data_IF_959790008528
#
_entry.id   IF_959790008528
#
_cell.length_a   1.000
_cell.length_b   1.000
_cell.length_c   1.000
_cell.angle_alpha   90.00
_cell.angle_beta   90.00
_cell.angle_gamma   90.00
#
_symmetry.space_group_name_H-M   'P 1'
#
loop_
_entity.id
_entity.type
_entity.pdbx_description
1 polymer ?
#
# COMPACT_ATOMS: atom_id res chain seq x y z
N UNK A 1 9.88 11.09 5.22
CA UNK A 1 10.09 11.43 6.46
C UNK A 1 9.04 10.74 7.20
N UNK A 2 8.33 11.15 8.46
CA UNK A 2 7.74 10.44 9.37
C UNK A 2 6.14 11.58 9.27
N UNK A 3 5.19 10.67 9.11
CA UNK A 3 3.70 10.78 9.11
C UNK A 3 3.11 10.60 10.75
N UNK A 4 2.81 11.85 11.16
CA UNK A 4 1.93 11.42 12.69
C UNK A 4 0.62 11.63 12.46
N UNK A 5 -0.62 11.00 12.66
CA UNK A 5 -1.86 11.23 12.99
C UNK A 5 -1.94 12.84 13.42
N UNK A 6 -3.25 13.33 13.34
CA UNK A 6 -3.74 14.57 14.05
C UNK A 6 -3.38 14.80 15.64
N UNK A 7 -3.67 13.83 16.40
CA UNK A 7 -3.43 13.63 17.51
C UNK A 7 -1.54 13.34 18.09
N UNK A 8 -1.22 13.29 16.96
CA UNK A 8 0.38 12.74 17.32
C UNK A 8 1.10 11.38 17.49
N UNK A 9 -0.45 10.96 17.42
CA UNK A 9 0.54 9.48 17.65
C UNK A 9 0.95 8.75 15.85
N UNK A 10 2.04 7.68 16.27
CA UNK A 10 2.50 7.48 14.63
C UNK A 10 1.77 6.88 13.61
N UNK A 11 2.18 6.96 12.48
CA UNK A 11 1.80 6.26 11.66
C UNK A 11 2.97 5.98 10.67
N UNK A 12 2.95 4.75 10.35
CA UNK A 12 3.54 4.23 9.46
C UNK A 12 4.09 4.66 7.69
N UNK A 13 5.05 5.22 7.46
CA UNK A 13 5.29 6.20 6.56
C UNK A 13 6.25 5.06 5.55
N UNK A 14 6.62 4.56 5.70
CA UNK A 14 7.47 3.28 4.93
C UNK A 14 6.72 1.87 4.44
N UNK A 15 7.36 1.24 3.71
CA UNK A 15 7.33 -0.18 3.54
C UNK A 15 8.03 -0.59 2.95
N UNK A 16 8.15 -2.21 2.64
CA UNK A 16 9.06 -3.15 1.75
C UNK A 16 7.62 -2.89 0.64
N UNK A 17 8.13 -3.75 -0.55
CA UNK A 17 7.47 -3.81 -1.42
C UNK A 17 6.57 -5.45 -1.54
N UNK A 18 5.22 -5.28 -2.12
CA UNK A 18 4.75 -6.65 -1.81
C UNK A 18 5.23 -7.66 -2.70
N UNK A 19 5.42 -8.59 -1.72
CA UNK A 19 6.05 -10.24 -2.29
C UNK A 19 5.00 -11.02 -1.71
N UNK A 20 4.87 -12.18 -2.56
CA UNK A 20 3.91 -13.30 -2.03
C UNK A 20 3.62 -13.64 -0.26
N UNK A 21 5.49 -13.49 0.29
CA UNK A 21 5.29 -13.71 1.68
C UNK A 21 4.22 -12.44 2.30
N UNK A 22 4.43 -11.34 1.74
CA UNK A 22 3.58 -10.35 2.05
C UNK A 22 2.19 -10.59 2.18
N UNK A 23 1.91 -10.78 0.76
CA UNK A 23 0.55 -11.48 0.18
C UNK A 23 -0.13 -11.97 1.29
N UNK A 24 0.18 -12.87 1.88
CA UNK A 24 0.38 -13.92 3.29
C UNK A 24 -0.17 -12.91 4.13
N UNK A 25 0.89 -12.45 4.64
CA UNK A 25 0.72 -11.35 5.47
C UNK A 25 -0.88 -11.04 5.92
N UNK A 26 -0.48 -9.66 4.79
CA UNK A 26 -2.30 -9.25 3.95
C UNK A 26 -3.49 -10.12 4.21
N UNK A 27 -3.47 -11.27 3.93
CA UNK A 27 -4.21 -12.61 4.04
C UNK A 27 -4.67 -13.10 5.55
N UNK A 28 -3.59 -12.59 6.84
CA UNK A 28 -4.04 -12.48 7.92
C UNK A 28 -4.43 -11.47 8.94
N UNK A 29 -4.71 -10.63 7.93
CA UNK A 29 -4.72 -8.62 8.17
C UNK A 29 -3.41 -8.44 9.52
N UNK A 30 -2.49 -9.45 9.22
CA UNK A 30 -1.03 -8.64 9.74
C UNK A 30 -0.69 -7.16 10.23
N UNK A 31 -0.39 -7.01 8.88
CA UNK A 31 -0.60 -5.70 8.34
C UNK A 31 -1.00 -4.30 9.00
N UNK A 32 -1.72 -4.59 9.94
CA UNK A 32 -2.97 -3.85 11.13
C UNK A 32 -2.25 -3.77 12.46
N UNK A 33 -1.25 -4.72 12.83
CA UNK A 33 -0.60 -4.80 13.81
C UNK A 33 0.86 -4.41 13.82
N UNK A 34 1.51 -4.02 12.60
CA UNK A 34 2.55 -2.85 12.67
C UNK A 34 3.54 -4.26 12.54
N UNK A 35 3.20 -5.15 12.19
CA UNK A 35 4.43 -6.62 12.47
C UNK A 35 5.25 -6.32 10.81
N UNK A 36 5.10 -5.68 9.83
CA UNK A 36 5.27 -5.93 8.96
C UNK A 36 6.16 -4.85 8.25
N UNK A 37 5.99 -3.48 8.57
CA UNK A 37 7.02 -2.35 8.27
C UNK A 37 6.70 -1.29 9.75
N UNK A 38 8.06 -0.59 9.96
CA UNK A 38 8.18 -0.16 11.09
C UNK A 38 8.89 1.60 10.48
N UNK A 39 8.96 2.81 10.90
CA UNK A 39 9.05 3.89 10.27
C UNK A 39 11.11 3.69 11.09
N UNK A 40 11.83 3.41 10.51
CA UNK A 40 13.64 3.82 11.15
C UNK A 40 13.61 5.13 11.84
N UNK A 41 14.23 4.50 12.87
CA UNK A 41 14.83 5.80 13.63
C UNK A 41 16.11 6.49 13.53
N UNK A 42 16.76 5.63 12.35
CA UNK A 42 17.95 6.69 11.83
C UNK A 42 17.58 7.19 10.57
N UNK A 43 18.51 7.66 9.42
CA UNK A 43 18.46 7.79 8.09
C UNK A 43 18.52 6.72 7.36
N UNK A 44 17.66 6.10 6.66
CA UNK A 44 18.34 4.55 6.68
C UNK A 44 17.42 4.71 4.58
N UNK A 45 18.32 4.10 4.26
CA UNK A 45 17.75 3.45 2.99
C UNK A 45 16.73 2.38 2.96
N UNK A 46 15.30 2.90 1.73
CA UNK A 46 14.08 2.03 2.67
C UNK A 46 13.76 1.54 1.10
N UNK A 47 12.86 0.61 0.76
CA UNK A 47 12.26 0.22 -0.76
C UNK A 47 11.11 1.34 -0.80
N UNK A 48 9.89 1.70 -0.45
CA UNK A 48 9.72 3.01 -0.54
C UNK A 48 9.31 3.64 0.87
N UNK A 49 8.73 5.10 0.26
CA UNK A 49 7.96 5.62 1.24
C UNK A 49 6.21 6.09 1.01
N UNK A 50 5.61 6.86 2.04
CA UNK A 50 4.64 7.35 1.92
C UNK A 50 4.38 8.66 0.57
N UNK A 51 3.18 8.63 -0.22
CA UNK A 51 3.03 9.77 -1.23
C UNK A 51 2.81 10.61 -0.36
N UNK A 52 2.40 10.96 0.82
CA UNK A 52 1.53 12.05 1.69
C UNK A 52 2.65 12.93 2.49
N UNK A 53 4.39 12.28 2.52
CA UNK A 53 6.13 13.21 2.91
C UNK A 53 6.44 12.40 1.53
N UNK A 54 6.60 12.80 0.32
CA UNK A 54 7.35 11.93 -0.53
C UNK A 54 8.44 13.63 -1.40
N UNK A 55 9.70 13.60 -1.19
CA UNK A 55 10.34 14.36 -1.89
C UNK A 55 11.17 13.37 -2.83
N UNK A 56 11.11 13.93 -4.65
CA UNK A 56 11.73 13.29 -5.67
C UNK A 56 12.02 14.68 -6.22
N UNK A 57 13.64 14.66 -6.98
CA UNK A 57 14.59 15.20 -7.96
C UNK A 57 13.81 15.51 -8.99
N UNK A 58 13.54 16.30 -9.73
CA UNK A 58 12.86 16.92 -10.87
C UNK A 58 12.97 15.56 -11.70
N UNK A 59 14.42 15.73 -12.06
CA UNK A 59 15.32 14.79 -13.46
C UNK A 59 14.80 13.36 -13.19
N UNK A 60 14.76 12.94 -11.56
CA UNK A 60 14.26 11.78 -11.64
C UNK A 60 13.00 11.32 -11.73
N UNK A 61 11.90 12.49 -11.57
CA UNK A 61 10.47 12.40 -11.30
C UNK A 61 10.38 12.07 -12.93
N UNK A 62 10.84 12.95 -14.00
CA UNK A 62 11.04 13.29 -15.23
C UNK A 62 11.34 11.69 -16.24
N UNK A 63 12.73 11.13 -15.62
CA UNK A 63 13.33 10.11 -16.13
C UNK A 63 11.98 8.78 -16.22
N UNK A 64 11.61 8.99 -14.68
CA UNK A 64 10.47 7.94 -14.43
C UNK A 64 9.23 7.92 -15.39
N UNK A 65 9.06 9.60 -15.79
CA UNK A 65 7.58 9.56 -16.61
C UNK A 65 6.82 9.40 -15.92
N UNK A 66 6.77 10.16 -14.39
CA UNK A 66 6.00 10.39 -13.42
C UNK A 66 5.13 9.31 -12.92
N UNK A 67 3.81 9.62 -12.17
CA UNK A 67 2.86 8.72 -11.47
C UNK A 67 2.62 7.82 -12.75
N UNK A 68 1.94 6.46 -12.34
CA UNK A 68 0.87 5.62 -13.32
C UNK A 68 -0.06 5.91 -13.12
N UNK A 69 -0.31 7.03 -14.35
CA UNK A 69 -2.14 7.74 -14.74
C UNK A 69 -2.74 5.97 -14.16
N UNK A 70 -2.88 5.08 -14.40
CA UNK A 70 -3.59 4.10 -14.38
C UNK A 70 -3.84 3.70 -12.53
N UNK A 71 -2.75 4.03 -11.78
CA UNK A 71 -3.09 4.13 -10.54
C UNK A 71 -3.38 5.42 -9.57
N UNK A 72 -4.86 5.83 -9.24
CA UNK A 72 -5.35 6.68 -9.00
C UNK A 72 -5.82 6.33 -7.31
N UNK A 73 -4.40 6.90 -6.70
CA UNK A 73 -4.11 6.83 -5.05
C UNK A 73 -4.06 5.51 -4.19
N UNK A 74 -3.76 4.88 -3.32
CA UNK A 74 -3.21 3.90 -3.07
C UNK A 74 -2.38 2.94 -3.66
N UNK A 75 -0.92 3.00 -3.20
CA UNK A 75 0.00 2.00 -4.69
C UNK A 75 0.86 3.17 -5.35
N UNK A 76 -0.01 3.93 -5.73
CA UNK A 76 1.01 4.71 -6.66
C UNK A 76 2.63 5.14 -5.91
N UNK A 77 2.48 5.60 -4.80
CA UNK A 77 3.58 5.90 -4.18
C UNK A 77 4.69 4.24 -4.32
N UNK A 78 4.48 3.49 -3.77
CA UNK A 78 5.07 2.10 -4.00
C UNK A 78 5.23 2.08 -4.87
N UNK A 79 4.51 2.01 -6.20
CA UNK A 79 4.53 1.76 -7.44
C UNK A 79 5.96 2.74 -8.58
N UNK A 80 5.84 4.04 -8.04
CA UNK A 80 7.13 5.09 -8.55
C UNK A 80 8.03 4.81 -8.28
N UNK A 81 7.94 4.53 -6.53
CA UNK A 81 9.54 3.84 -5.58
C UNK A 81 10.16 2.34 -6.16
N UNK A 82 8.96 1.68 -6.67
CA UNK A 82 9.62 0.69 -7.15
C UNK A 82 10.07 0.80 -8.86
N UNK A 83 9.91 1.28 -9.98
CA UNK A 83 10.50 1.85 -11.00
C UNK A 83 11.68 2.63 -10.58
N UNK A 84 11.70 3.93 -9.46
CA UNK A 84 12.97 4.22 -9.27
C UNK A 84 13.81 3.20 -9.10
N UNK A 85 13.54 1.77 -7.75
CA UNK A 85 14.64 1.29 -7.72
C UNK A 85 14.87 0.35 -8.89
N UNK A 86 13.78 -0.25 -10.03
CA UNK A 86 14.63 -0.53 -11.27
C UNK A 86 15.54 0.11 -11.95
N UNK A 87 15.21 1.26 -12.05
CA UNK A 87 16.31 2.32 -12.72
C UNK A 87 17.59 2.64 -11.85
N UNK A 88 17.85 1.64 -10.71
CA UNK A 88 19.13 2.02 -9.60
C UNK A 88 19.12 3.24 -8.81
N UNK A 89 17.83 4.08 -9.00
CA UNK A 89 17.68 4.77 -7.76
C UNK A 89 17.33 4.48 -6.48
N UNK A 90 17.80 5.62 -5.47
CA UNK A 90 17.35 5.05 -3.77
C UNK A 90 16.99 5.78 -3.44
N UNK A 91 15.45 5.13 -2.52
CA UNK A 91 14.57 6.04 -1.88
C UNK A 91 15.59 5.67 -0.20
N UNK A 92 15.20 7.10 0.50
CA UNK A 92 15.52 7.18 1.66
C UNK A 92 14.89 7.79 2.57
N UNK A 93 14.66 6.84 3.79
CA UNK A 93 13.37 7.69 4.75
C UNK A 93 14.88 8.82 6.02
N UNK A 94 14.49 9.87 5.78
CA UNK A 94 14.61 11.02 6.80
C UNK A 94 13.60 10.95 8.37
N UNK A 95 13.66 10.41 8.95
CA UNK A 95 13.42 10.70 10.80
C UNK A 95 13.29 11.98 11.02
N UNK A 96 13.83 12.91 10.82
CA UNK A 96 14.04 14.07 11.70
C UNK A 96 13.28 14.97 11.23
N UNK A 97 12.24 14.50 9.93
CA UNK A 97 11.30 15.57 9.53
C UNK A 97 10.10 15.00 9.70
N UNK A 98 8.96 15.46 10.49
CA UNK A 98 8.04 15.23 10.80
C UNK A 98 6.85 16.13 10.25
N UNK A 99 5.72 15.50 9.69
CA UNK A 99 4.46 15.90 9.46
C UNK A 99 2.67 15.50 9.93
N UNK A 100 2.21 16.34 10.56
CA UNK A 100 0.93 15.87 11.51
C UNK A 100 -0.09 15.71 9.52
N UNK A 101 -0.41 14.59 9.74
CA UNK A 101 -1.38 13.86 8.34
C UNK A 101 -2.47 13.54 9.23
N UNK A 102 -3.72 13.49 8.39
CA UNK A 102 -5.02 13.57 8.52
C UNK A 102 -5.82 12.16 7.62
N UNK A 103 -5.01 11.27 8.14
CA UNK A 103 -4.95 10.08 7.28
C UNK A 103 -6.40 9.70 7.19
N UNK A 104 -6.92 9.50 5.81
CA UNK A 104 -8.29 9.06 5.33
C UNK A 104 -9.05 10.45 5.16
N UNK A 105 -8.71 11.68 5.56
CA UNK A 105 -9.12 12.77 5.67
C UNK A 105 -10.28 13.17 4.29
N UNK A 106 -9.53 12.69 3.14
CA UNK A 106 -10.14 12.50 1.53
C UNK A 106 -11.14 11.50 1.04
N UNK A 107 -11.30 10.57 1.54
CA UNK A 107 -11.51 9.41 1.12
C UNK A 107 -11.79 8.51 2.29
N UNK A 108 -13.15 7.21 2.27
CA UNK A 108 -13.56 6.50 2.88
C UNK A 108 -12.38 5.21 3.05
N UNK A 109 -12.63 4.31 4.24
CA UNK A 109 -11.37 3.07 4.58
C UNK A 109 -11.86 1.62 3.21
N UNK A 110 -13.26 2.05 3.00
CA UNK A 110 -13.70 1.49 1.72
C UNK A 110 -12.82 1.62 0.06
N UNK A 111 -13.04 2.63 0.08
CA UNK A 111 -12.38 3.26 -1.55
C UNK A 111 -10.92 2.99 -0.95
N UNK A 112 -10.59 3.07 0.02
CA UNK A 112 -8.83 3.05 0.41
C UNK A 112 -8.48 0.88 -0.25
N UNK A 113 -9.38 -0.02 0.52
CA UNK A 113 -8.91 -1.25 0.34
C UNK A 113 -9.92 -1.76 -1.09
N UNK A 114 -10.48 -1.23 -1.62
CA UNK A 114 -10.71 -1.41 -2.73
C UNK A 114 -10.02 -1.03 -3.55
N UNK A 115 -9.32 -0.08 -3.69
CA UNK A 115 -8.08 0.56 -4.81
C UNK A 115 -6.60 -0.44 -4.52
N UNK A 116 -6.46 -0.49 -2.83
CA UNK A 116 -5.49 -1.38 -2.74
C UNK A 116 -4.95 -2.51 -3.36
N UNK A 117 -6.68 -3.69 -3.57
CA UNK A 117 -6.79 -4.53 -4.53
C UNK A 117 -6.81 -4.88 -5.73
N UNK A 118 -7.32 -3.53 -6.55
CA UNK A 118 -7.01 -3.16 -7.64
C UNK A 118 -5.68 -2.86 -8.08
N UNK A 119 -5.16 -2.14 -7.40
CA UNK A 119 -3.85 -1.60 -7.74
C UNK A 119 -2.70 -2.78 -7.82
N UNK A 120 -3.06 -3.33 -6.32
CA UNK A 120 -1.65 -4.55 -6.13
C UNK A 120 -2.12 -5.39 -7.31
N UNK A 121 -2.94 -5.70 -7.81
CA UNK A 121 -3.36 -6.60 -9.02
C UNK A 121 -2.97 -6.28 -10.26
N UNK A 122 -2.91 -4.70 -11.26
CA UNK A 122 -1.98 -4.17 -11.34
C UNK A 122 -0.77 -4.33 -11.58
N UNK A 123 -0.23 -3.71 -10.35
CA UNK A 123 1.41 -3.89 -9.95
C UNK A 123 2.14 -5.62 -10.55
N UNK A 124 1.27 -6.64 -9.67
CA UNK A 124 1.66 -7.82 -10.33
C UNK A 124 1.94 -8.20 -11.48
N UNK A 125 1.03 -7.88 -12.30
CA UNK A 125 0.08 -8.01 -13.66
C UNK A 125 1.46 -7.46 -14.64
N UNK A 126 1.82 -6.03 -14.34
CA UNK A 126 2.94 -5.27 -14.64
C UNK A 126 4.29 -5.74 -14.53
N UNK A 127 4.75 -5.84 -13.38
CA UNK A 127 5.81 -6.19 -12.60
C UNK A 127 6.06 -7.56 -12.30
N UNK A 128 5.55 -8.49 -12.28
CA UNK A 128 5.85 -9.55 -11.62
C UNK A 128 5.48 -10.35 -12.76
N UNK A 129 6.15 -11.99 -12.71
CA UNK A 129 5.63 -13.05 -13.09
C UNK A 129 4.05 -13.47 -12.90
N UNK A 130 3.47 -14.26 -14.16
CA UNK A 130 2.08 -14.36 -14.73
C UNK A 130 1.51 -15.75 -13.14
N UNK A 131 2.56 -16.27 -12.84
CA UNK A 131 2.38 -17.11 -11.44
C UNK A 131 2.18 -16.47 -10.19
N UNK A 132 3.02 -15.58 -10.08
CA UNK A 132 3.05 -14.91 -8.99
C UNK A 132 1.68 -13.89 -8.80
N UNK A 133 0.96 -13.41 -10.27
CA UNK A 133 0.17 -12.57 -10.03
C UNK A 133 -0.75 -13.43 -9.67
N UNK A 134 -0.93 -14.78 -10.16
CA UNK A 134 -2.51 -15.68 -9.92
C UNK A 134 -2.68 -16.12 -8.05
N UNK A 135 -1.13 -16.61 -7.60
CA UNK A 135 -1.07 -16.54 -6.24
C UNK A 135 -1.68 -15.13 -5.80
N UNK A 136 -1.34 -14.12 -6.06
CA UNK A 136 -2.10 -13.04 -5.38
C UNK A 136 -3.59 -13.18 -5.59
N UNK A 137 -3.88 -12.67 -6.75
CA UNK A 137 -5.10 -12.74 -7.16
C UNK A 137 -5.90 -14.29 -6.16
N UNK A 138 -5.58 -15.37 -5.88
CA UNK A 138 -5.89 -16.38 -5.28
C UNK A 138 -6.33 -15.62 -3.67
N UNK A 139 -4.72 -15.17 -3.35
CA UNK A 139 -4.89 -14.77 -2.00
C UNK A 139 -5.94 -13.86 -1.82
N UNK A 140 -6.11 -12.85 -2.52
CA UNK A 140 -7.07 -11.56 -2.12
C UNK A 140 -8.93 -11.94 -2.80
N UNK A 141 -9.01 -12.91 -3.31
CA UNK A 141 -10.10 -13.61 -3.66
C UNK A 141 -10.44 -14.69 -2.15
N UNK A 142 -9.66 -15.39 -1.41
CA UNK A 142 -9.52 -16.04 -0.29
C UNK A 142 -9.83 -14.99 0.88
N UNK A 143 -9.10 -13.72 0.75
CA UNK A 143 -9.41 -12.43 1.88
C UNK A 143 -10.94 -12.25 1.55
N UNK A 144 -11.01 -11.74 0.94
CA UNK A 144 -12.53 -10.77 0.24
C UNK A 144 -13.76 -11.52 0.61
N UNK A 145 -13.70 -13.31 0.62
CA UNK A 145 -14.64 -13.85 0.83
C UNK A 145 -14.80 -14.30 1.98
N UNK A 146 -13.83 -14.86 2.92
CA UNK A 146 -13.95 -14.66 4.26
C UNK A 146 -14.15 -13.88 5.10
N UNK A 147 -13.73 -12.55 5.04
CA UNK A 147 -13.97 -11.55 5.44
C UNK A 147 -15.41 -10.67 5.32
N UNK A 148 -15.79 -11.09 4.33
CA UNK A 148 -17.23 -11.54 3.93
C UNK A 148 -18.27 -11.87 4.90
N UNK A 149 -17.64 -13.26 4.57
CA UNK A 149 -18.56 -14.44 5.49
C UNK A 149 -18.64 -14.01 7.34
N UNK A 150 -17.22 -13.86 7.96
CA UNK A 150 -17.47 -12.82 8.96
C UNK A 150 -18.36 -11.65 9.15
N UNK A 151 -18.06 -10.88 7.80
CA UNK A 151 -18.83 -9.72 8.38
C UNK A 151 -20.69 -9.84 8.60
N UNK A 152 -20.76 -11.53 7.43
CA UNK A 152 -22.70 -11.48 7.78
C UNK A 152 -22.45 -11.88 8.92
N UNK A 153 -21.69 -12.91 9.38
CA UNK A 153 -21.92 -13.73 11.01
C UNK A 153 -22.19 -12.65 11.90
N UNK A 154 -20.91 -11.43 12.08
CA UNK A 154 -20.90 -10.73 12.77
C UNK A 154 -21.97 -9.32 12.95
N UNK A 155 -22.37 -9.58 11.70
CA UNK A 155 -23.21 -8.50 11.35
C UNK A 155 -22.87 -6.59 11.07
N UNK A 156 -21.50 -7.19 10.77
CA UNK A 156 -20.58 -6.10 9.98
C UNK A 156 -21.03 -5.72 8.70
N UNK A 157 -21.54 -4.34 8.62
CA UNK A 157 -22.39 -4.27 7.19
C UNK A 157 -20.86 -3.40 6.31
N UNK A 158 -20.18 -3.04 7.66
CA UNK A 158 -18.90 -2.14 7.34
C UNK A 158 -18.39 -3.33 6.16
N UNK A 159 -17.74 -4.35 6.57
CA UNK A 159 -16.89 -5.52 6.38
C UNK A 159 -17.75 -6.46 5.10
N UNK A 160 -18.51 -6.39 4.93
CA UNK A 160 -19.57 -7.12 3.91
C UNK A 160 -19.84 -6.40 2.76
N UNK A 161 -19.75 -4.54 2.90
CA UNK A 161 -19.76 -4.12 2.13
C UNK A 161 -18.77 -3.89 0.98
N UNK A 162 -17.39 -3.51 2.25
CA UNK A 162 -15.94 -3.01 1.50
C UNK A 162 -15.32 -4.47 0.93
N UNK A 163 -15.76 -5.59 1.41
CA UNK A 163 -14.88 -7.00 0.38
C UNK A 163 -16.37 -7.32 -0.17
N UNK A 164 -17.31 -7.21 -0.79
CA UNK A 164 -18.27 -7.41 -1.97
C UNK A 164 -17.91 -6.42 -2.64
N UNK A 165 -17.15 -5.16 -2.67
CA UNK A 165 -16.57 -4.12 -3.53
C UNK A 165 -15.43 -4.57 -4.19
N UNK A 166 -14.37 -5.11 -3.00
CA UNK A 166 -13.13 -5.49 -3.23
C UNK A 166 -13.27 -6.81 -4.39
N UNK A 167 -14.23 -7.87 -3.97
CA UNK A 167 -14.24 -8.57 -4.85
C UNK A 167 -14.76 -8.46 -6.37
N UNK A 168 -15.54 -7.18 -6.83
CA UNK A 168 -15.97 -7.03 -7.61
C UNK A 168 -14.97 -5.96 -8.59
N UNK A 169 -13.83 -5.99 -7.52
CA UNK A 169 -12.93 -5.09 -8.71
C UNK A 169 -11.49 -6.00 -9.08
N UNK A 170 -11.57 -7.34 -8.94
CA UNK A 170 -10.36 -8.17 -9.10
C UNK A 170 -11.11 -9.21 -10.51
#
# INVERSE_FOLDING_TARGET
GQLRNTDGSFQVSVGSFYSLGKAILLLLGMQRFGVVDKNPVIIKQVEWVKGGLLMIKKEVFEDLNGFDENIFMYTEDMELCYRAKLKGYKTYFYPNVTVLHAEHGSTCRTFAIVNIYKNLLYFYKKHKSYAEYMILKIILIIKAVFLSIVGKLIGSSYLLKTYKEALRSI
#
